data_IF_020051920305
#
_entry.id   IF_020051920305
#
_cell.length_a   1.000
_cell.length_b   1.000
_cell.length_c   1.000
_cell.angle_alpha   90.00
_cell.angle_beta   90.00
_cell.angle_gamma   90.00
#
_symmetry.space_group_name_H-M   'P 1'
#
loop_
_entity.id
_entity.type
_entity.pdbx_description
1 polymer ?
#
# COMPACT_ATOMS: atom_id res chain seq x y z
N UNK A 1 2.51 4.05 17.71
CA UNK A 1 1.79 3.97 16.67
C UNK A 1 2.23 3.94 14.92
N UNK A 2 1.47 3.69 14.16
CA UNK A 2 1.98 3.32 12.87
C UNK A 2 1.92 5.18 12.31
N UNK A 3 2.85 5.83 12.25
CA UNK A 3 2.52 7.37 11.51
C UNK A 3 2.36 7.18 10.57
N UNK A 4 1.68 7.86 9.81
CA UNK A 4 0.79 8.51 8.39
C UNK A 4 2.19 8.11 7.55
N UNK A 5 2.82 8.62 7.36
CA UNK A 5 3.65 8.26 6.50
C UNK A 5 4.43 7.33 6.32
N UNK A 6 4.60 5.88 7.52
CA UNK A 6 5.45 4.85 7.25
C UNK A 6 4.25 3.93 6.45
N UNK A 7 2.65 3.53 6.72
CA UNK A 7 1.93 2.53 5.93
C UNK A 7 2.27 3.07 4.63
N UNK A 8 2.28 4.18 4.09
CA UNK A 8 1.93 4.40 2.72
C UNK A 8 3.66 3.79 1.95
N UNK A 9 4.26 4.52 2.48
CA UNK A 9 5.86 4.25 2.11
C UNK A 9 6.39 2.61 2.50
N UNK A 10 5.51 2.12 3.03
CA UNK A 10 5.90 0.50 3.08
C UNK A 10 5.12 -0.10 2.24
N UNK A 11 4.27 0.14 1.84
CA UNK A 11 2.83 -0.05 0.71
C UNK A 11 3.92 0.18 -0.66
N UNK A 12 4.26 1.22 -1.03
CA UNK A 12 5.43 1.74 -2.20
C UNK A 12 6.22 0.77 -2.44
N UNK A 13 7.26 0.79 -1.49
CA UNK A 13 8.40 -0.59 -1.03
C UNK A 13 7.93 -1.76 -1.49
N UNK A 14 6.56 -2.02 -1.11
CA UNK A 14 6.24 -3.62 -1.49
C UNK A 14 6.15 -3.93 -2.89
N UNK A 15 5.06 -2.82 -3.53
CA UNK A 15 5.26 -2.34 -4.71
C UNK A 15 5.71 -2.57 -5.85
N UNK A 16 6.70 -1.34 -5.61
CA UNK A 16 8.29 -1.84 -6.63
C UNK A 16 9.20 -2.83 -6.19
N UNK A 17 9.21 -3.31 -4.97
CA UNK A 17 9.81 -4.63 -4.96
C UNK A 17 8.80 -6.09 -6.06
N UNK A 18 7.59 -6.20 -6.47
CA UNK A 18 7.08 -6.35 -7.26
C UNK A 18 6.92 -6.46 -8.88
N UNK A 19 7.92 -5.19 -8.64
CA UNK A 19 7.92 -4.11 -10.15
C UNK A 19 6.51 -4.07 -10.88
N UNK A 20 5.98 -3.64 -10.09
CA UNK A 20 4.23 -2.96 -10.85
C UNK A 20 4.40 -1.41 -10.80
N UNK A 21 3.70 -0.71 -11.38
CA UNK A 21 3.43 0.36 -11.36
C UNK A 21 2.03 1.05 -10.75
N UNK A 22 1.85 1.86 -10.07
CA UNK A 22 0.69 2.73 -10.00
C UNK A 22 -0.47 2.30 -10.84
N UNK A 23 -0.27 2.14 -11.94
CA UNK A 23 -1.43 2.30 -13.25
C UNK A 23 -1.80 0.45 -13.12
N UNK A 24 -0.54 -0.43 -13.04
CA UNK A 24 -0.94 -1.42 -12.78
C UNK A 24 -1.63 -2.19 -11.57
N UNK A 25 -2.03 -1.33 -10.65
CA UNK A 25 -2.89 -1.46 -9.33
C UNK A 25 -4.19 -0.88 -9.21
N UNK A 26 -4.11 -0.07 -10.12
CA UNK A 26 -5.11 1.11 -10.08
C UNK A 26 -6.47 0.38 -10.93
N UNK A 27 -7.97 0.20 -9.95
CA UNK A 27 -8.84 -0.03 -10.54
C UNK A 27 -10.17 0.29 -10.40
N UNK A 28 -11.37 0.35 -10.71
CA UNK A 28 -12.60 0.90 -11.12
C UNK A 28 -12.57 2.10 -9.41
N UNK A 29 -12.35 0.96 -8.02
CA UNK A 29 -12.29 1.48 -6.90
C UNK A 29 -11.21 2.11 -6.08
N UNK A 30 -10.19 2.39 -6.59
CA UNK A 30 -8.52 3.03 -6.35
C UNK A 30 -7.96 3.07 -7.61
N UNK A 31 -8.08 4.60 -7.87
CA UNK A 31 -7.09 5.44 -8.77
C UNK A 31 -5.32 5.54 -8.16
N UNK A 32 -4.86 5.37 -9.78
CA UNK A 32 -3.31 5.57 -9.59
C UNK A 32 -2.79 7.04 -8.58
N UNK A 33 -4.17 8.29 -8.92
CA UNK A 33 -3.49 9.58 -8.04
C UNK A 33 -3.89 9.22 -6.65
N UNK A 34 -4.72 8.65 -6.30
CA UNK A 34 -5.30 8.16 -4.83
C UNK A 34 -4.41 7.27 -4.14
N UNK A 35 -3.50 6.06 -4.90
CA UNK A 35 -2.39 5.26 -4.85
C UNK A 35 -1.29 6.55 -4.62
N UNK A 36 -1.01 7.18 -5.55
CA UNK A 36 0.13 8.05 -5.10
C UNK A 36 0.17 8.71 -4.09
N UNK A 37 -0.84 9.56 -3.86
CA UNK A 37 -1.01 10.59 -2.39
C UNK A 37 -0.60 9.60 -1.45
N UNK A 38 -1.25 8.73 -1.21
CA UNK A 38 -1.36 7.59 -0.38
C UNK A 38 0.62 7.03 0.10
N UNK A 39 1.22 6.63 -0.80
CA UNK A 39 2.64 6.25 -0.96
C UNK A 39 3.66 7.85 -0.58
N UNK A 40 2.98 8.72 -0.53
CA UNK A 40 3.36 9.83 -0.68
C UNK A 40 2.99 10.20 0.89
N UNK A 41 2.41 9.57 1.68
CA UNK A 41 2.35 10.05 2.94
C UNK A 41 0.87 11.27 3.25
N UNK A 42 0.44 11.44 1.73
CA UNK A 42 -0.55 12.87 1.59
C UNK A 42 -2.09 12.82 2.13
N UNK A 43 -2.22 11.41 1.80
CA UNK A 43 -3.54 11.23 2.25
C UNK A 43 -3.72 9.73 2.90
N UNK A 44 -4.34 9.19 3.31
CA UNK A 44 -5.14 7.60 4.05
C UNK A 44 -6.03 7.39 2.80
N UNK A 45 -5.67 6.06 2.50
CA UNK A 45 -6.78 5.32 1.69
C UNK A 45 -7.89 4.86 3.33
N UNK A 46 -9.04 4.56 2.52
CA UNK A 46 -9.71 3.96 3.57
C UNK A 46 -9.72 2.62 3.42
N UNK A 47 -10.07 1.50 4.67
CA UNK A 47 -9.69 0.37 4.52
C UNK A 47 -10.11 -0.56 3.33
N UNK A 48 -11.46 -0.21 2.76
CA UNK A 48 -11.73 -0.80 1.39
C UNK A 48 -10.84 -0.98 0.48
N UNK A 49 -10.29 0.60 0.52
CA UNK A 49 -9.50 1.06 -1.09
C UNK A 49 -7.91 0.35 -0.31
N UNK A 50 -7.51 0.17 0.99
CA UNK A 50 -6.55 -0.08 1.41
C UNK A 50 -6.36 -1.96 0.73
N UNK A 51 -7.39 -2.76 1.23
CA UNK A 51 -7.73 -4.04 0.73
C UNK A 51 -7.48 -4.07 -0.62
N UNK A 52 -7.86 -3.46 -1.77
CA UNK A 52 -8.07 -3.05 -3.12
C UNK A 52 -6.29 -2.96 -3.87
N UNK A 53 -6.37 -2.32 -2.81
CA UNK A 53 -4.36 -1.72 -3.20
C UNK A 53 -3.49 -2.98 -2.87
N UNK A 54 -3.60 -3.42 -1.96
CA UNK A 54 -2.95 -4.80 -1.24
C UNK A 54 -3.10 -6.42 -1.94
N UNK A 55 -4.54 -6.27 -2.63
CA UNK A 55 -4.60 -7.54 -3.46
C UNK A 55 -4.07 -7.07 -5.15
N UNK A 56 -4.03 -5.66 -5.26
CA UNK A 56 -3.79 -5.55 -6.99
C UNK A 56 -2.06 -5.71 -6.39
N UNK A 57 -1.65 -5.66 -5.75
CA UNK A 57 0.11 -6.08 -5.52
C UNK A 57 0.26 -7.83 -5.59
N UNK A 58 -0.63 -8.40 -5.74
CA UNK A 58 -0.75 -9.83 -5.14
C UNK A 58 -0.47 -10.23 -3.87
N UNK A 59 -1.08 -9.53 -2.79
CA UNK A 59 -0.31 -9.97 -1.07
C UNK A 59 -1.73 -9.98 -0.78
N UNK A 60 -1.72 -10.85 0.04
CA UNK A 60 -2.93 -11.04 1.26
C UNK A 60 -3.01 -10.07 2.10
N UNK A 61 -4.22 -10.10 2.43
CA UNK A 61 -3.88 -9.19 4.32
C UNK A 61 -3.42 -9.81 5.34
N UNK A 62 -2.71 -10.82 5.71
CA UNK A 62 -2.27 -11.21 6.35
C UNK A 62 -0.69 -11.62 6.00
N UNK A 63 -0.13 -11.58 5.02
CA UNK A 63 1.16 -11.42 4.60
C UNK A 63 1.85 -9.92 4.68
N UNK A 64 0.70 -9.19 4.21
CA UNK A 64 0.90 -7.65 4.73
C UNK A 64 1.32 -7.26 5.55
N UNK A 65 0.26 -7.80 6.42
CA UNK A 65 0.48 -7.47 8.16
C UNK A 65 1.57 -8.18 8.75
N UNK A 66 2.17 -9.16 8.92
CA UNK A 66 3.25 -9.94 8.91
C UNK A 66 4.56 -9.04 8.34
N UNK A 67 4.49 -8.62 7.14
CA UNK A 67 5.50 -8.04 6.73
C UNK A 67 5.54 -6.51 7.53
N UNK A 68 4.43 -5.87 7.56
CA UNK A 68 3.99 -4.80 8.15
C UNK A 68 4.74 -4.32 9.95
N UNK A 69 4.81 -5.55 10.29
CA UNK A 69 5.04 -5.82 11.70
C UNK A 69 6.36 -5.49 11.56
N UNK A 70 7.26 -6.59 10.49
CA UNK A 70 8.97 -6.99 10.67
C UNK A 70 9.47 -5.33 10.48
N UNK A 71 9.08 -4.81 9.87
CA UNK A 71 9.38 -3.35 8.89
C UNK A 71 9.53 -2.71 10.13
N UNK A 72 8.44 -2.70 11.40
CA UNK A 72 8.50 -1.94 12.38
C UNK A 72 9.70 -2.23 13.57
N UNK A 73 9.94 -3.18 13.46
CA UNK A 73 11.43 -3.91 14.46
C UNK A 73 12.69 -3.47 13.85
N UNK A 74 12.90 -3.21 12.46
CA UNK A 74 14.15 -2.79 11.50
C UNK A 74 14.17 -1.14 11.69
#
# INVERSE_FOLDING_TARGET
MIEKMELGEFYKELRLARKLKQSDVACAGLTASQLSKFELGQSMLSADKLILAIQGINVTFDEFGHKLINYQES
#
